data_IF_538222433776
#
_entry.id   IF_538222433776
#
_cell.length_a   1.000
_cell.length_b   1.000
_cell.length_c   1.000
_cell.angle_alpha   90.00
_cell.angle_beta   90.00
_cell.angle_gamma   90.00
#
_symmetry.space_group_name_H-M   'P 1'
#
loop_
_entity.id
_entity.type
_entity.pdbx_description
1 polymer ?
#
# COMPACT_ATOMS: atom_id res chain seq x y z
N UNK A 1 17.73 -15.26 8.92
CA UNK A 1 17.03 -13.95 8.03
C UNK A 1 17.03 -12.82 9.27
N UNK A 2 16.86 -11.73 9.27
CA UNK A 2 16.73 -10.54 9.54
C UNK A 2 15.61 -10.28 8.79
N UNK A 3 14.27 -9.38 9.43
CA UNK A 3 13.28 -8.75 8.93
C UNK A 3 13.61 -7.57 8.00
N UNK A 4 14.63 -6.81 7.76
CA UNK A 4 15.63 -6.05 6.76
C UNK A 4 15.45 -6.71 5.37
N UNK A 5 16.33 -8.23 5.45
CA UNK A 5 16.58 -8.98 4.39
C UNK A 5 15.21 -9.62 3.80
N UNK A 6 14.35 -10.07 5.07
CA UNK A 6 13.06 -10.46 4.33
C UNK A 6 12.11 -9.11 3.47
N UNK A 7 12.06 -8.05 3.70
CA UNK A 7 11.55 -7.03 3.44
C UNK A 7 11.90 -6.62 2.08
N UNK A 8 13.33 -6.48 1.90
CA UNK A 8 14.36 -6.63 0.39
C UNK A 8 14.16 -7.58 -0.79
N UNK A 9 13.79 -8.69 0.07
CA UNK A 9 13.46 -9.63 -0.88
C UNK A 9 11.84 -9.70 -1.59
N UNK A 10 11.26 -9.44 -0.59
CA UNK A 10 9.68 -8.83 -0.66
C UNK A 10 9.53 -7.72 -1.44
N UNK A 11 9.79 -6.83 -1.36
CA UNK A 11 9.98 -5.52 -2.38
C UNK A 11 10.69 -5.87 -3.63
N UNK A 12 12.05 -6.18 -3.61
CA UNK A 12 12.40 -6.90 -5.26
C UNK A 12 11.19 -7.72 -5.82
N UNK A 13 10.50 -8.32 -5.18
CA UNK A 13 9.33 -9.48 -5.94
C UNK A 13 8.23 -8.22 -6.39
N UNK A 14 7.87 -7.12 -6.15
CA UNK A 14 6.76 -6.30 -5.93
C UNK A 14 7.58 -5.38 -7.30
N UNK A 15 8.97 -4.74 -7.50
CA UNK A 15 9.88 -4.39 -8.36
C UNK A 15 9.27 -4.41 -9.54
N UNK A 16 8.55 -5.72 -10.26
CA UNK A 16 8.36 -5.80 -11.27
C UNK A 16 6.69 -5.77 -11.95
N UNK A 17 5.76 -4.98 -11.22
CA UNK A 17 4.73 -4.52 -11.11
C UNK A 17 4.38 -3.67 -10.29
N UNK A 18 5.01 -3.44 -9.48
CA UNK A 18 4.44 -1.81 -8.41
C UNK A 18 5.52 -1.10 -8.33
N UNK A 19 5.11 0.35 -8.48
CA UNK A 19 6.05 1.41 -8.52
C UNK A 19 6.19 1.61 -6.62
N UNK A 20 7.40 1.23 -6.80
CA UNK A 20 8.60 1.21 -4.75
C UNK A 20 9.09 2.47 -4.79
N UNK A 21 8.56 3.27 -3.88
CA UNK A 21 9.05 4.79 -3.20
C UNK A 21 9.58 4.30 -1.74
N UNK A 22 10.81 5.03 -1.63
CA UNK A 22 11.80 4.12 -0.50
C UNK A 22 12.44 5.33 0.32
N UNK A 23 12.57 6.02 0.81
CA UNK A 23 11.36 5.68 2.13
C UNK A 23 10.36 6.55 2.03
N UNK A 24 9.05 6.02 2.79
CA UNK A 24 7.85 6.44 2.76
C UNK A 24 7.15 7.10 3.30
N UNK A 25 7.35 8.46 3.68
CA UNK A 25 6.62 9.57 4.68
C UNK A 25 4.84 9.64 4.83
N UNK A 26 4.25 9.09 5.71
CA UNK A 26 2.62 9.53 5.71
C UNK A 26 2.60 10.00 7.20
N UNK A 27 1.94 10.99 7.03
CA UNK A 27 1.63 11.92 8.27
C UNK A 27 2.87 12.07 9.25
N UNK A 28 3.89 11.88 8.80
CA UNK A 28 5.36 12.26 9.71
C UNK A 28 5.36 11.33 10.28
N UNK A 29 5.52 9.92 9.91
CA UNK A 29 5.96 8.52 10.03
C UNK A 29 6.47 7.70 8.81
N UNK A 30 7.93 7.76 9.28
CA UNK A 30 8.38 6.92 8.31
C UNK A 30 7.92 5.26 7.94
N UNK A 31 8.13 4.65 6.81
CA UNK A 31 7.90 3.60 6.18
C UNK A 31 8.76 3.17 5.51
N UNK A 32 9.51 1.95 5.39
CA UNK A 32 10.86 1.60 4.76
C UNK A 32 10.48 1.80 3.06
N UNK A 33 9.64 1.31 3.25
CA UNK A 33 8.90 1.52 1.55
C UNK A 33 7.33 1.60 1.18
N UNK A 34 6.80 2.29 0.27
CA UNK A 34 5.22 1.69 -0.36
C UNK A 34 5.64 1.42 -1.94
N UNK A 35 5.03 0.20 -1.95
CA UNK A 35 5.06 -0.27 -3.14
C UNK A 35 3.11 -0.25 -3.81
N UNK A 36 3.05 0.33 -4.66
CA UNK A 36 1.70 0.87 -5.21
C UNK A 36 1.73 0.51 -6.97
N UNK A 37 0.22 0.44 -6.68
CA UNK A 37 -0.18 -0.56 -8.25
C UNK A 37 -1.45 0.42 -8.14
N UNK A 38 -1.72 0.17 -9.95
CA UNK A 38 -2.76 0.86 -10.47
C UNK A 38 -3.06 0.06 -11.51
N UNK A 39 -4.30 -0.83 -11.14
CA UNK A 39 -5.18 -1.24 -12.57
C UNK A 39 -6.43 -0.76 -12.95
N UNK A 40 -6.51 -0.07 -14.20
CA UNK A 40 -7.58 0.32 -14.96
C UNK A 40 -8.16 -1.05 -16.24
N UNK A 41 -9.69 -1.16 -16.21
CA UNK A 41 -10.59 -1.48 -17.17
C UNK A 41 -11.47 -1.04 -17.63
N UNK A 42 -11.71 -1.42 -19.23
CA UNK A 42 -13.09 -0.84 -19.34
C UNK A 42 -13.24 -1.75 -20.22
N UNK A 43 -14.60 -1.84 -20.61
CA UNK A 43 -15.33 -2.51 -21.93
C UNK A 43 -16.23 -1.24 -22.77
N UNK A 44 -16.19 -1.77 -24.11
CA UNK A 44 -16.55 -1.06 -25.69
C UNK A 44 -17.91 -1.67 -26.02
N UNK A 45 -18.63 -1.28 -26.43
CA UNK A 45 -19.52 -1.30 -27.65
C UNK A 45 -19.64 -0.97 -28.96
N UNK A 46 -19.24 -1.81 -29.98
CA UNK A 46 -18.85 -1.27 -31.23
C UNK A 46 -17.87 -0.37 -31.41
N UNK A 47 -17.50 0.54 -31.00
CA UNK A 47 -16.31 1.74 -30.85
C UNK A 47 -15.70 1.91 -29.16
N UNK A 48 -14.84 2.45 -29.63
CA UNK A 48 -13.98 3.21 -28.50
C UNK A 48 -15.12 4.62 -28.06
N UNK A 49 -15.91 4.95 -28.92
CA UNK A 49 -16.72 6.12 -28.31
C UNK A 49 -18.24 5.66 -27.93
N UNK A 50 -18.41 4.58 -27.40
CA UNK A 50 -19.35 3.85 -26.72
C UNK A 50 -19.13 2.80 -25.93
N UNK A 51 -18.42 3.06 -24.72
CA UNK A 51 -17.84 3.00 -23.60
C UNK A 51 -19.29 2.05 -22.54
N UNK A 52 -18.99 1.19 -22.33
CA UNK A 52 -19.89 0.36 -21.10
C UNK A 52 -19.65 0.60 -20.08
N UNK A 53 -18.30 0.74 -19.37
CA UNK A 53 -17.96 1.09 -18.17
C UNK A 53 -16.18 0.46 -18.01
N UNK A 54 -16.28 1.34 -16.92
CA UNK A 54 -14.75 2.04 -16.58
C UNK A 54 -14.59 1.28 -15.16
N UNK A 55 -13.83 0.68 -14.73
CA UNK A 55 -13.05 -0.23 -13.03
C UNK A 55 -11.99 0.76 -13.11
N UNK A 56 -11.29 1.00 -11.83
CA UNK A 56 -10.31 1.75 -11.31
C UNK A 56 -9.81 0.90 -10.25
N UNK A 57 -8.72 0.13 -9.94
CA UNK A 57 -8.50 -0.51 -8.71
C UNK A 57 -7.08 -0.09 -8.18
N UNK A 58 -6.87 0.28 -7.20
CA UNK A 58 -5.70 0.53 -6.61
C UNK A 58 -4.78 -0.35 -5.77
N UNK A 59 -3.89 -0.47 -4.70
CA UNK A 59 -3.25 -1.03 -4.36
C UNK A 59 -1.96 -0.56 -3.67
N UNK A 60 -1.77 -0.50 -2.33
CA UNK A 60 -0.83 0.36 -1.76
C UNK A 60 -0.22 -0.58 0.17
N UNK A 61 1.11 -1.28 -0.96
CA UNK A 61 1.39 -1.51 0.60
C UNK A 61 2.27 -0.82 1.37
N UNK A 62 2.54 -1.26 2.23
CA UNK A 62 3.50 0.11 3.42
C UNK A 62 3.95 -1.25 4.09
N UNK A 63 5.77 -1.00 3.77
CA UNK A 63 6.44 -1.94 4.69
C UNK A 63 7.14 -1.53 5.79
N UNK A 64 7.53 -2.32 7.11
CA UNK A 64 8.27 -1.63 7.96
C UNK A 64 8.88 -2.90 8.59
N UNK A 65 10.11 -2.96 8.72
CA UNK A 65 11.31 -3.58 9.35
C UNK A 65 11.37 -3.19 10.98
N UNK A 66 10.70 -3.85 11.84
CA UNK A 66 11.16 -3.55 13.28
C UNK A 66 11.30 -4.26 13.88
N UNK A 67 12.26 -4.38 15.14
CA UNK A 67 12.77 -5.45 16.29
C UNK A 67 11.65 -6.25 17.26
N UNK A 68 11.03 -5.03 17.65
CA UNK A 68 9.77 -6.09 18.46
C UNK A 68 8.13 -4.93 17.46
N UNK A 69 7.26 -6.51 17.86
CA UNK A 69 6.20 -5.58 17.02
C UNK A 69 5.22 -5.11 18.02
N UNK A 70 4.47 -4.13 18.65
CA UNK A 70 3.92 -4.19 19.57
C UNK A 70 2.52 -3.48 19.06
N UNK A 71 1.92 -3.22 20.23
CA UNK A 71 0.13 -2.87 19.76
C UNK A 71 0.45 -1.07 19.06
N UNK A 72 1.24 0.08 19.61
CA UNK A 72 1.37 1.10 18.59
C UNK A 72 1.57 0.83 17.41
N UNK A 73 2.64 0.07 17.12
CA UNK A 73 2.96 -0.12 15.74
C UNK A 73 1.57 -0.17 14.45
N UNK A 74 0.71 -0.93 15.32
CA UNK A 74 -0.70 -1.38 14.66
C UNK A 74 -1.35 -0.23 15.10
N UNK A 75 -2.05 0.34 15.89
CA UNK A 75 -2.83 1.67 16.09
C UNK A 75 -2.35 3.13 15.61
N UNK A 76 -0.54 3.13 15.44
CA UNK A 76 -0.32 4.38 14.67
C UNK A 76 -0.32 4.10 13.19
N UNK A 77 -0.18 2.75 12.52
CA UNK A 77 -1.00 2.38 11.06
C UNK A 77 -1.96 3.00 10.92
N UNK A 78 -2.83 2.48 11.37
CA UNK A 78 -4.82 2.63 11.73
C UNK A 78 -4.58 4.10 11.43
N UNK A 79 -3.97 5.10 12.83
CA UNK A 79 -4.40 6.65 12.85
C UNK A 79 -3.96 7.09 11.23
N UNK A 80 -2.44 6.54 10.71
CA UNK A 80 -1.77 6.93 9.33
C UNK A 80 -3.37 6.30 8.10
N UNK A 81 -3.33 5.62 8.08
CA UNK A 81 -4.77 4.73 7.58
C UNK A 81 -5.81 5.90 7.26
N UNK A 82 -6.51 5.76 8.30
CA UNK A 82 -7.78 6.99 8.72
C UNK A 82 -7.09 8.47 8.66
N UNK A 83 -6.27 8.81 8.93
CA UNK A 83 -6.19 10.46 8.95
C UNK A 83 -4.87 10.70 7.87
N UNK A 84 -4.83 10.05 6.91
CA UNK A 84 -3.82 10.75 6.21
C UNK A 84 -3.66 9.45 4.80
N UNK A 85 -3.70 8.45 4.68
CA UNK A 85 -3.61 7.24 3.24
C UNK A 85 -5.28 7.65 2.78
N UNK A 86 -6.19 7.34 3.57
CA UNK A 86 -7.47 7.02 2.70
C UNK A 86 -7.92 8.61 2.58
N UNK A 87 -7.60 9.94 3.27
CA UNK A 87 -8.23 11.15 2.57
C UNK A 87 -7.47 11.49 1.63
N UNK A 88 -6.10 11.21 1.69
CA UNK A 88 -5.00 12.25 0.69
C UNK A 88 -4.44 11.23 -0.04
N UNK A 89 -4.44 9.94 -0.03
CA UNK A 89 -4.26 8.56 -1.37
C UNK A 89 -5.28 8.23 -2.03
N UNK A 90 -6.31 7.69 -1.16
CA UNK A 90 -6.96 7.35 -1.80
C UNK A 90 -8.51 8.00 -2.23
N UNK A 91 -8.63 8.82 -1.80
CA UNK A 91 -9.72 9.96 -2.48
C UNK A 91 -8.98 11.55 -3.13
N UNK A 92 -7.53 11.22 -2.48
CA UNK A 92 -6.86 12.63 -3.05
C UNK A 92 -7.45 13.98 -2.84
N UNK A 93 -8.31 14.06 -1.31
CA UNK A 93 -9.07 15.19 -0.58
C UNK A 93 -9.93 15.33 -1.45
N UNK A 94 -11.02 14.17 -2.33
CA UNK A 94 -12.14 14.94 -2.56
C UNK A 94 -12.74 14.29 -1.57
N UNK A 95 -14.50 14.64 -1.32
CA UNK A 95 -15.21 13.75 -0.30
C UNK A 95 -15.63 11.93 -0.84
N UNK A 96 -15.35 11.46 -1.82
CA UNK A 96 -15.49 10.41 -2.41
C UNK A 96 -14.32 10.19 -3.53
N UNK A 97 -13.80 8.98 -3.84
CA UNK A 97 -13.28 8.43 -4.88
C UNK A 97 -13.74 8.75 -6.17
N UNK A 98 -12.73 8.95 -7.19
CA UNK A 98 -13.50 8.94 -8.84
C UNK A 98 -14.58 7.93 -8.73
N UNK A 99 -15.39 8.13 -10.54
CA UNK A 99 -16.72 8.07 -10.55
C UNK A 99 -16.29 6.17 -10.56
N UNK A 100 -15.05 5.79 -11.84
CA UNK A 100 -14.42 4.59 -12.08
C UNK A 100 -13.93 3.95 -10.92
N UNK A 101 -13.95 4.28 -9.66
CA UNK A 101 -12.81 3.84 -8.63
C UNK A 101 -13.96 3.02 -7.87
N UNK A 102 -13.11 1.30 -8.10
CA UNK A 102 -13.95 0.03 -7.66
C UNK A 102 -13.97 -0.37 -6.35
N UNK A 103 -12.19 -0.22 -5.99
CA UNK A 103 -11.63 -0.07 -4.68
C UNK A 103 -10.19 0.30 -4.57
N UNK A 104 -9.62 0.96 -2.91
CA UNK A 104 -8.18 0.57 -2.54
C UNK A 104 -8.33 -0.20 -2.10
N UNK A 105 -7.22 -1.16 -2.13
CA UNK A 105 -6.42 -2.22 -1.01
C UNK A 105 -5.24 -1.28 -0.49
N UNK A 106 -5.42 -0.72 1.05
CA UNK A 106 -4.18 -0.49 1.83
C UNK A 106 -4.11 -1.75 2.81
N UNK A 107 -2.61 -2.41 2.87
CA UNK A 107 -1.71 -3.14 3.27
C UNK A 107 -0.74 -2.57 4.54
N UNK A 108 -0.89 -2.89 5.77
CA UNK A 108 0.53 -2.51 6.86
C UNK A 108 1.39 -3.84 6.41
N UNK A 109 2.62 -4.19 6.09
CA UNK A 109 3.28 -5.20 6.17
C UNK A 109 4.86 -4.97 7.26
N UNK A 110 3.99 -5.64 8.49
CA UNK A 110 5.24 -5.15 9.73
C UNK A 110 6.09 -6.69 9.63
N UNK A 111 7.42 -6.20 9.62
CA UNK A 111 8.67 -7.64 9.71
C UNK A 111 9.39 -7.80 10.71
N UNK A 112 9.11 -8.43 11.60
CA UNK A 112 10.22 -8.24 12.68
C UNK A 112 11.12 -9.63 12.50
N UNK A 113 12.26 -9.81 13.03
CA UNK A 113 13.51 -10.60 13.39
C UNK A 113 13.45 -11.47 14.31
N UNK A 114 13.20 -12.73 14.26
CA UNK A 114 12.71 -13.86 15.30
C UNK A 114 14.17 -13.62 15.73
N UNK A 115 14.97 -13.39 16.95
CA UNK A 115 15.90 -14.35 17.27
C UNK A 115 15.48 -15.30 17.82
N UNK A 116 16.51 -16.45 17.58
CA UNK A 116 15.96 -17.71 18.21
C UNK A 116 16.31 -18.02 19.77
N UNK A 117 15.54 -17.86 20.85
CA UNK A 117 16.29 -18.02 21.74
C UNK A 117 16.79 -19.14 22.12
N UNK A 118 18.31 -19.24 22.25
CA UNK A 118 19.09 -20.44 22.75
C UNK A 118 18.92 -20.41 24.33
N UNK A 119 18.26 -21.51 24.70
CA UNK A 119 17.88 -22.22 25.66
C UNK A 119 19.44 -22.51 26.71
#
# INVERSE_FOLDING_TARGET
MNGQEIRDRMLHSYERSYDIVKPSEVNGHTYDACASYHESGAKYVLSKKAELWRISCHEHAYFKAVEELNDQDVETFLTDLTEWIEPKVVREGKEVPDTDHMYTLVTGIFLRTNRLRTA
#
